data_IF_434558586810
#
_entry.id   IF_434558586810
#
_cell.length_a   1.000
_cell.length_b   1.000
_cell.length_c   1.000
_cell.angle_alpha   90.00
_cell.angle_beta   90.00
_cell.angle_gamma   90.00
#
_symmetry.space_group_name_H-M   'P 1'
#
loop_
_entity.id
_entity.type
_entity.pdbx_description
1 polymer ?
#
# COMPACT_ATOMS: atom_id res chain seq x y z
N UNK A 1 7.01 7.26 -18.05
CA UNK A 1 6.26 7.60 -16.41
C UNK A 1 6.47 6.49 -15.71
N UNK A 2 7.33 6.33 -14.54
CA UNK A 2 7.83 5.80 -13.25
C UNK A 2 7.39 4.42 -13.12
N UNK A 3 8.04 3.08 -13.87
CA UNK A 3 7.55 1.89 -14.26
C UNK A 3 7.48 1.04 -12.33
N UNK A 4 8.83 1.62 -12.03
CA UNK A 4 9.37 1.33 -10.29
C UNK A 4 8.93 1.69 -9.34
N UNK A 5 8.95 3.19 -9.43
CA UNK A 5 9.33 3.83 -8.41
C UNK A 5 8.55 5.02 -8.17
N UNK A 6 7.94 5.55 -7.00
CA UNK A 6 7.03 7.03 -6.75
C UNK A 6 7.49 7.40 -5.88
N UNK A 7 7.02 8.51 -5.52
CA UNK A 7 7.17 9.78 -4.96
C UNK A 7 6.58 9.37 -3.42
N UNK A 8 7.36 9.26 -2.60
CA UNK A 8 6.80 9.55 -1.37
C UNK A 8 6.46 10.94 -0.52
N UNK A 9 5.25 10.81 -0.33
CA UNK A 9 5.44 12.33 1.16
C UNK A 9 6.57 12.13 1.71
N UNK A 10 7.02 13.35 2.14
CA UNK A 10 8.42 14.10 3.16
C UNK A 10 8.45 13.65 4.57
N UNK A 11 8.48 12.36 4.93
CA UNK A 11 8.21 11.96 5.99
C UNK A 11 9.15 11.98 6.89
N UNK A 12 9.35 12.40 8.31
CA UNK A 12 10.68 11.51 9.05
C UNK A 12 10.83 10.41 9.50
N UNK A 13 11.84 10.54 9.45
CA UNK A 13 11.75 8.51 9.99
C UNK A 13 12.97 8.31 10.96
N UNK A 14 13.07 7.62 11.63
CA UNK A 14 14.32 6.76 12.24
C UNK A 14 14.63 5.71 11.65
N UNK A 15 15.60 5.39 10.81
CA UNK A 15 16.16 4.52 10.41
C UNK A 15 16.99 3.64 11.43
N UNK A 16 16.09 2.08 11.29
CA UNK A 16 17.83 1.50 12.52
C UNK A 16 18.78 0.89 11.78
N UNK A 17 19.91 1.20 12.55
CA UNK A 17 21.14 1.17 11.73
C UNK A 17 21.54 0.17 11.31
N UNK A 18 21.30 -0.61 11.78
CA UNK A 18 21.44 -2.34 11.36
C UNK A 18 21.05 -2.72 10.11
N UNK A 19 19.96 -1.99 9.58
CA UNK A 19 19.69 -2.17 8.02
C UNK A 19 20.90 -1.31 7.10
N UNK A 20 21.33 -0.21 7.61
CA UNK A 20 22.26 0.73 6.92
C UNK A 20 23.45 -0.03 6.93
N UNK A 21 23.80 -1.03 7.54
CA UNK A 21 25.04 -1.80 7.67
C UNK A 21 24.82 -3.38 7.33
N UNK A 22 23.52 -3.97 6.50
CA UNK A 22 23.70 -5.08 6.57
C UNK A 22 23.38 -6.37 7.38
N UNK A 23 22.95 -5.76 8.54
CA UNK A 23 22.85 -6.45 9.91
C UNK A 23 24.04 -7.23 10.46
N UNK A 24 25.10 -6.22 9.85
CA UNK A 24 26.32 -6.80 10.79
C UNK A 24 26.91 -5.65 11.64
N UNK A 25 26.20 -4.62 11.94
CA UNK A 25 27.00 -4.00 12.93
C UNK A 25 25.36 -2.92 13.38
N UNK A 26 25.27 -2.14 13.93
CA UNK A 26 24.53 -1.16 14.70
C UNK A 26 23.34 -1.44 14.84
N UNK A 27 22.93 -2.61 15.57
CA UNK A 27 21.69 -2.69 16.11
C UNK A 27 21.63 -2.10 17.63
N UNK A 28 20.44 -1.60 17.36
CA UNK A 28 19.71 -0.60 18.53
C UNK A 28 20.22 0.55 18.55
N UNK A 29 20.84 1.35 17.22
CA UNK A 29 21.03 2.72 16.83
C UNK A 29 20.05 2.88 15.99
N UNK A 30 20.10 4.31 15.98
CA UNK A 30 19.31 5.01 15.03
C UNK A 30 19.99 6.29 14.16
N UNK A 31 19.13 6.14 12.75
CA UNK A 31 19.53 7.54 11.95
C UNK A 31 18.35 7.97 11.69
N UNK A 32 18.47 9.48 12.25
CA UNK A 32 16.80 10.15 11.34
C UNK A 32 17.38 10.40 9.80
N UNK A 33 16.34 10.03 8.83
CA UNK A 33 16.46 9.86 7.26
C UNK A 33 14.75 11.02 7.34
N UNK A 34 14.70 11.21 5.70
CA UNK A 34 13.16 11.66 5.32
C UNK A 34 12.81 10.30 3.86
N UNK A 35 12.17 9.81 4.13
CA UNK A 35 11.37 9.16 3.18
C UNK A 35 11.60 10.48 1.51
N UNK A 36 11.77 9.52 0.45
CA UNK A 36 11.95 10.40 -0.84
C UNK A 36 11.12 9.78 -1.76
N UNK A 37 11.08 7.91 -1.91
CA UNK A 37 10.53 7.01 -3.14
C UNK A 37 10.29 5.91 -2.12
N UNK A 38 8.91 5.14 -2.85
CA UNK A 38 9.17 4.01 -2.91
C UNK A 38 9.35 3.32 -4.34
N UNK A 39 10.11 1.79 -4.01
CA UNK A 39 10.20 0.91 -5.00
C UNK A 39 9.38 -0.21 -4.98
N UNK A 40 8.51 -0.61 -6.18
CA UNK A 40 8.16 -1.84 -6.07
C UNK A 40 8.40 -2.89 -7.13
N UNK A 41 8.91 -4.45 -6.46
CA UNK A 41 9.68 -5.25 -7.41
C UNK A 41 8.82 -6.38 -6.86
N UNK A 42 8.90 -6.78 -8.04
CA UNK A 42 7.60 -8.39 -8.13
C UNK A 42 8.28 -9.39 -7.11
N UNK A 43 7.61 -9.93 -5.64
CA UNK A 43 8.12 -10.98 -5.71
C UNK A 43 9.04 -10.34 -4.34
N UNK A 44 9.12 -9.05 -4.22
CA UNK A 44 9.78 -8.65 -2.80
C UNK A 44 9.05 -7.53 -2.07
N UNK A 45 8.95 -7.64 -0.77
CA UNK A 45 8.70 -6.22 -0.03
C UNK A 45 9.02 -4.66 -0.71
N UNK A 46 8.35 -3.72 -0.43
CA UNK A 46 8.51 -2.51 -0.85
C UNK A 46 9.97 -1.98 -0.05
N UNK A 47 10.79 -1.12 -1.07
CA UNK A 47 12.25 -0.69 -0.47
C UNK A 47 11.70 1.07 -0.84
N UNK A 48 12.39 1.46 0.60
CA UNK A 48 12.26 2.89 0.49
C UNK A 48 13.74 3.59 0.23
N UNK A 49 13.85 4.25 -0.38
CA UNK A 49 14.34 5.04 -0.82
C UNK A 49 14.64 6.48 0.43
N UNK A 50 15.76 7.00 1.46
CA UNK A 50 15.54 7.48 2.67
C UNK A 50 17.08 8.47 2.28
N UNK A 51 16.61 9.80 2.45
CA UNK A 51 17.62 10.72 2.65
C UNK A 51 18.15 10.72 4.15
N UNK A 52 19.08 10.81 4.06
CA UNK A 52 19.72 10.40 5.80
C UNK A 52 21.01 12.27 5.94
N UNK A 53 20.40 12.81 6.55
CA UNK A 53 20.63 14.27 6.57
C UNK A 53 22.30 14.65 7.01
N UNK A 54 22.74 13.52 7.68
CA UNK A 54 24.04 13.54 8.80
C UNK A 54 24.79 13.01 8.06
N UNK A 55 24.61 12.03 6.93
CA UNK A 55 25.64 11.71 6.14
C UNK A 55 25.50 12.37 4.50
N UNK A 56 24.52 13.49 4.25
CA UNK A 56 24.38 13.74 2.86
C UNK A 56 23.76 13.01 1.78
N UNK A 57 23.50 11.35 2.40
CA UNK A 57 23.58 10.39 1.32
C UNK A 57 21.84 10.02 1.05
N UNK A 58 21.78 9.57 0.34
CA UNK A 58 20.34 8.40 -0.41
C UNK A 58 20.77 6.78 0.37
N UNK A 59 19.98 6.53 0.85
CA UNK A 59 20.20 5.10 0.92
C UNK A 59 18.57 4.80 0.30
N UNK A 60 18.68 3.41 -0.46
CA UNK A 60 17.54 2.60 -1.09
C UNK A 60 17.73 1.50 -0.19
N UNK A 61 16.82 -0.08 -0.13
CA UNK A 61 16.47 -1.06 -0.38
C UNK A 61 16.07 -1.32 1.27
N UNK A 62 15.61 -0.75 1.85
CA UNK A 62 15.15 -0.47 3.00
C UNK A 62 13.68 -0.87 3.36
N UNK A 63 13.47 -2.42 3.57
CA UNK A 63 11.80 -2.52 4.04
C UNK A 63 11.11 -1.74 5.13
N UNK A 64 10.41 -1.99 5.16
CA UNK A 64 9.40 -1.04 6.30
C UNK A 64 9.65 -0.91 7.62
N UNK A 65 9.79 -2.40 7.85
CA UNK A 65 10.67 -2.78 9.05
C UNK A 65 11.30 -2.07 9.72
N UNK A 66 12.74 -1.22 8.22
CA UNK A 66 13.21 -0.78 9.06
C UNK A 66 13.12 0.65 10.19
N UNK A 67 12.30 0.83 9.78
CA UNK A 67 11.78 2.30 10.07
C UNK A 67 10.50 2.85 11.08
N UNK A 68 11.32 3.41 12.32
CA UNK A 68 10.41 3.91 13.21
C UNK A 68 9.93 5.17 13.05
N UNK A 69 9.09 5.99 13.90
CA UNK A 69 8.56 7.28 13.84
C UNK A 69 9.24 7.84 15.36
N UNK A 70 9.91 6.82 15.98
CA UNK A 70 10.79 7.41 17.15
C UNK A 70 12.35 6.60 17.53
N UNK A 71 13.07 7.69 18.04
CA UNK A 71 14.52 7.10 18.09
C UNK A 71 14.85 6.10 19.57
N UNK A 72 13.48 5.10 19.55
CA UNK A 72 13.90 3.70 20.03
C UNK A 72 12.96 2.74 19.14
N UNK A 73 13.22 1.53 19.72
CA UNK A 73 12.88 0.22 19.59
C UNK A 73 11.33 -0.10 20.24
N UNK A 74 9.66 -0.10 19.66
CA UNK A 74 9.00 -0.53 20.58
C UNK A 74 8.93 -1.51 21.17
N UNK A 75 7.97 -1.56 22.42
CA UNK A 75 7.75 -2.69 23.20
C UNK A 75 7.11 -3.69 22.41
N UNK A 76 6.60 -4.11 21.53
CA UNK A 76 5.74 -4.70 20.64
C UNK A 76 6.66 -4.40 19.22
N UNK A 77 7.67 -4.74 19.24
CA UNK A 77 8.63 -4.98 17.92
C UNK A 77 7.85 -6.20 16.87
N UNK A 78 7.06 -5.71 15.87
CA UNK A 78 6.67 -6.73 14.83
C UNK A 78 7.77 -6.31 13.46
N UNK A 79 7.58 -7.87 13.02
CA UNK A 79 8.61 -8.27 12.10
C UNK A 79 8.07 -7.58 10.76
N UNK A 80 8.76 -8.07 9.66
CA UNK A 80 8.58 -7.50 8.44
C UNK A 80 7.41 -8.35 8.42
N UNK A 81 6.85 -9.49 8.18
CA UNK A 81 5.71 -10.39 7.62
C UNK A 81 5.12 -9.69 8.66
N UNK A 82 5.02 -8.79 9.93
CA UNK A 82 3.52 -8.49 10.37
C UNK A 82 3.63 -7.49 10.58
N UNK A 83 4.21 -6.74 9.47
CA UNK A 83 4.67 -5.12 8.58
C UNK A 83 3.40 -4.95 7.51
N UNK A 84 4.39 -6.06 6.64
CA UNK A 84 3.41 -6.39 5.51
C UNK A 84 3.27 -7.43 4.91
N UNK A 85 1.98 -7.66 4.59
CA UNK A 85 1.86 -9.32 4.43
C UNK A 85 2.39 -10.05 3.00
N UNK A 86 1.84 -8.86 1.92
CA UNK A 86 2.24 -9.50 0.57
C UNK A 86 3.68 -8.97 0.07
N UNK A 87 4.11 -9.38 -0.82
CA UNK A 87 5.02 -8.91 -1.28
C UNK A 87 4.54 -8.01 -2.67
N UNK A 88 5.67 -7.02 -3.07
CA UNK A 88 4.81 -6.13 -4.56
C UNK A 88 4.63 -7.04 -5.71
N UNK A 89 3.57 -6.88 -6.14
CA UNK A 89 2.92 -7.75 -7.44
C UNK A 89 3.09 -7.10 -8.81
N UNK A 90 3.47 -6.14 -9.31
CA UNK A 90 3.99 -5.75 -10.30
C UNK A 90 5.14 -4.21 -10.12
N UNK A 91 5.60 -4.34 -11.45
CA UNK A 91 6.70 -3.01 -11.41
C UNK A 91 5.86 -1.52 -11.19
N UNK A 92 4.77 -1.67 -11.91
CA UNK A 92 3.95 -0.11 -12.35
C UNK A 92 3.79 0.00 -10.50
N UNK A 93 3.83 1.24 -10.08
CA UNK A 93 3.46 1.35 -8.98
C UNK A 93 3.07 2.90 -8.23
N UNK A 94 1.65 3.19 -7.90
CA UNK A 94 1.83 4.89 -7.46
C UNK A 94 1.36 5.18 -6.26
N UNK A 95 1.58 6.21 -5.75
CA UNK A 95 1.76 6.66 -4.42
C UNK A 95 -0.07 7.40 -4.60
N UNK A 96 -0.63 7.04 -3.30
CA UNK A 96 -2.13 8.60 -3.59
C UNK A 96 -2.25 8.33 -2.41
N UNK A 97 -2.48 9.98 -2.07
CA UNK A 97 -3.19 10.30 -0.64
C UNK A 97 -4.69 10.45 -0.40
N UNK A 98 -5.42 9.50 -0.73
CA UNK A 98 -6.81 9.17 -0.21
C UNK A 98 -7.40 10.48 0.41
N UNK A 99 -7.34 11.62 0.01
CA UNK A 99 -7.95 12.86 0.91
C UNK A 99 -9.09 12.18 1.85
N UNK A 100 -10.03 11.88 1.70
CA UNK A 100 -11.47 11.46 2.08
C UNK A 100 -11.16 11.03 3.38
N UNK A 101 -10.13 9.81 3.48
CA UNK A 101 -10.08 8.86 4.75
C UNK A 101 -8.71 9.66 5.44
N UNK A 102 -7.95 10.30 4.57
CA UNK A 102 -7.02 10.63 5.32
C UNK A 102 -7.02 11.09 6.80
N UNK A 103 -7.29 11.61 7.22
CA UNK A 103 -7.70 12.26 8.71
C UNK A 103 -8.54 11.51 9.44
N UNK A 104 -9.02 9.89 9.40
CA UNK A 104 -9.24 8.92 9.91
C UNK A 104 -8.86 8.41 11.16
N UNK A 105 -9.30 7.67 12.16
CA UNK A 105 -8.67 7.09 12.88
C UNK A 105 -8.39 5.21 12.40
N UNK A 106 -7.06 4.81 12.23
CA UNK A 106 -6.95 3.23 11.27
C UNK A 106 -7.26 2.57 12.69
N UNK A 107 -7.55 0.95 11.93
CA UNK A 107 -6.83 0.05 12.97
C UNK A 107 -6.63 -0.78 12.09
N UNK A 108 -5.32 -1.91 12.55
CA UNK A 108 -4.60 -2.81 11.95
C UNK A 108 -5.12 -4.32 12.16
N UNK A 109 -5.56 -5.43 12.15
CA UNK A 109 -5.58 -6.55 12.39
C UNK A 109 -3.93 -7.22 11.70
N UNK A 110 -3.55 -7.39 12.69
CA UNK A 110 -1.91 -8.32 12.57
C UNK A 110 -2.44 -9.76 12.73
N UNK A 111 -0.84 -9.88 12.23
CA UNK A 111 -1.08 -11.81 12.25
C UNK A 111 -1.32 -12.38 13.96
N UNK A 112 0.18 -11.82 14.58
CA UNK A 112 0.37 -12.33 15.65
C UNK A 112 0.66 -11.12 16.81
N UNK A 113 0.08 -10.02 16.90
CA UNK A 113 -0.04 -9.01 17.91
C UNK A 113 -1.33 -8.54 18.30
N UNK A 114 -2.81 -8.93 17.73
CA UNK A 114 -3.96 -8.65 17.68
C UNK A 114 -4.09 -7.30 17.00
N UNK A 115 -4.83 -6.03 17.36
CA UNK A 115 -5.35 -4.69 16.96
C UNK A 115 -4.09 -4.19 17.35
N UNK A 116 -3.42 -3.27 16.23
CA UNK A 116 -2.89 -1.89 16.38
C UNK A 116 -3.68 -0.63 15.92
N UNK A 117 -3.09 0.33 16.56
CA UNK A 117 -3.90 1.56 16.31
C UNK A 117 -2.93 2.67 15.31
N UNK A 118 -3.62 3.70 14.39
CA UNK A 118 -2.19 4.25 13.74
C UNK A 118 -3.18 4.71 12.76
N UNK A 119 -2.23 6.29 11.90
CA UNK A 119 -2.62 7.02 11.13
C UNK A 119 -2.25 6.64 9.52
N UNK A 120 -3.01 7.08 8.97
CA UNK A 120 -3.02 7.11 7.78
C UNK A 120 -1.48 8.51 6.61
N UNK A 121 -0.85 7.97 6.02
CA UNK A 121 0.18 8.74 5.49
C UNK A 121 -0.09 8.32 3.75
N UNK A 122 -0.16 7.24 3.37
CA UNK A 122 -0.43 7.40 1.82
C UNK A 122 -0.90 5.88 1.65
N UNK A 123 -1.20 5.42 0.28
CA UNK A 123 -1.50 4.03 -0.63
C UNK A 123 -0.49 4.19 -1.49
N UNK A 124 0.25 2.85 -1.31
CA UNK A 124 1.41 2.57 -2.46
C UNK A 124 -0.58 1.10 -3.14
N UNK A 125 0.01 1.13 -4.56
CA UNK A 125 -0.97 0.30 -5.66
C UNK A 125 -0.40 0.35 -6.47
N UNK A 126 -0.14 -1.04 -7.08
CA UNK A 126 0.51 -1.68 -8.11
C UNK A 126 -0.91 -1.71 -9.24
N UNK A 127 -0.48 -1.88 -10.65
CA UNK A 127 -1.56 -1.77 -11.55
C UNK A 127 -0.31 -2.33 -12.90
N UNK A 128 -1.31 -2.96 -14.14
CA UNK A 128 -0.11 -3.24 -14.91
C UNK A 128 -0.13 -2.17 -16.23
N UNK A 129 0.91 -1.57 -16.17
CA UNK A 129 0.99 -0.52 -17.29
C UNK A 129 1.43 -0.26 -18.25
N UNK A 130 1.47 -1.65 -19.32
CA UNK A 130 1.66 -1.76 -20.69
C UNK A 130 1.24 -2.66 -21.18
N UNK A 131 0.23 -2.65 -22.02
CA UNK A 131 -0.50 -3.38 -23.26
C UNK A 131 0.35 -4.06 -23.66
N UNK A 132 1.29 -3.76 -23.81
CA UNK A 132 2.46 -4.83 -25.19
C UNK A 132 3.10 -5.70 -24.19
N UNK A 133 3.11 -5.75 -23.36
CA UNK A 133 3.97 -6.07 -22.24
C UNK A 133 2.78 -7.64 -21.79
N UNK A 134 3.87 -8.72 -21.80
CA UNK A 134 2.59 -9.68 -20.67
C UNK A 134 2.37 -9.29 -19.13
N UNK A 135 1.54 -9.40 -19.18
CA UNK A 135 0.98 -9.75 -17.89
C UNK A 135 1.14 -10.82 -17.07
N UNK A 136 1.72 -11.06 -16.33
CA UNK A 136 2.66 -12.30 -15.37
C UNK A 136 2.06 -11.45 -14.02
N UNK A 137 1.58 -10.48 -13.27
CA UNK A 137 1.53 -10.18 -12.00
C UNK A 137 -0.03 -10.48 -11.93
N UNK A 138 -0.11 -10.34 -10.36
CA UNK A 138 -1.51 -10.67 -9.80
C UNK A 138 -1.77 -9.24 -9.32
N UNK A 139 -1.57 -8.40 -9.69
CA UNK A 139 -1.66 -6.72 -9.54
C UNK A 139 -3.25 -6.10 -10.48
N UNK A 140 -3.82 -7.16 -11.01
CA UNK A 140 -5.37 -6.95 -11.42
C UNK A 140 -6.31 -8.00 -11.25
N UNK A 141 -5.64 -8.75 -10.81
CA UNK A 141 -6.81 -9.66 -10.61
C UNK A 141 -7.50 -10.08 -9.07
N UNK A 142 -9.05 -10.13 -9.53
CA UNK A 142 -10.01 -9.55 -8.46
C UNK A 142 -9.62 -10.14 -7.37
N UNK A 143 -9.11 -11.04 -7.19
CA UNK A 143 -9.15 -12.14 -5.71
C UNK A 143 -7.97 -11.78 -4.85
N UNK A 144 -6.61 -11.80 -5.86
CA UNK A 144 -5.32 -11.11 -5.46
C UNK A 144 -4.93 -9.91 -5.29
N UNK A 145 -5.22 -9.08 -5.92
CA UNK A 145 -5.16 -7.23 -6.37
C UNK A 145 -4.89 -6.88 -4.69
N UNK A 146 -4.16 -6.03 -3.79
CA UNK A 146 -3.82 -5.18 -2.72
C UNK A 146 -3.33 -4.05 -2.55
N UNK A 147 -4.49 -2.89 -2.12
CA UNK A 147 -3.82 -1.73 -1.86
C UNK A 147 -3.33 -1.82 -0.66
N UNK A 148 -1.57 -1.14 -0.82
CA UNK A 148 -0.79 -1.65 0.27
C UNK A 148 -1.22 0.04 1.18
N UNK A 149 -1.69 0.06 1.95
CA UNK A 149 -2.22 1.64 2.84
C UNK A 149 -0.81 1.73 4.04
N UNK A 150 -0.08 2.33 3.64
CA UNK A 150 0.67 3.09 4.67
C UNK A 150 0.31 3.77 5.74
N UNK A 151 1.09 3.10 6.79
CA UNK A 151 0.13 3.47 8.24
C UNK A 151 1.47 4.19 9.23
N UNK A 152 1.34 5.08 9.97
CA UNK A 152 1.90 5.21 11.21
C UNK A 152 1.29 4.48 11.93
N UNK A 153 1.94 3.42 12.94
CA UNK A 153 1.54 3.25 14.41
C UNK A 153 1.24 3.47 15.32
N UNK A 154 0.74 3.51 16.31
CA UNK A 154 0.74 4.48 17.76
C UNK A 154 2.28 3.62 18.42
N UNK A 155 2.44 2.49 18.24
CA UNK A 155 3.77 1.75 18.92
C UNK A 155 4.93 2.03 18.56
N UNK A 156 4.75 2.89 16.99
CA UNK A 156 5.78 3.78 16.65
C UNK A 156 6.33 2.98 15.35
N UNK A 157 6.15 2.08 14.96
CA UNK A 157 6.57 1.15 13.69
C UNK A 157 5.29 1.76 12.58
N UNK A 158 5.82 1.52 11.51
CA UNK A 158 5.16 1.94 10.36
C UNK A 158 5.12 0.32 9.72
N UNK A 159 3.47 0.45 8.97
CA UNK A 159 2.88 -0.85 8.30
C UNK A 159 2.40 -0.21 6.49
N UNK A 160 2.33 -1.49 5.97
CA UNK A 160 1.83 -1.94 4.55
C UNK A 160 0.44 -2.69 4.66
N UNK A 161 -0.90 -2.41 4.73
CA UNK A 161 -1.80 -2.98 5.44
C UNK A 161 -2.77 -2.84 4.15
N UNK A 162 -3.34 -4.06 3.49
CA UNK A 162 -4.74 -4.16 2.71
C UNK A 162 -6.03 -4.11 3.43
N UNK A 163 -6.91 -3.39 2.55
CA UNK A 163 -8.16 -3.02 3.35
C UNK A 163 -8.96 -4.26 3.95
N UNK A 164 -8.86 -5.29 3.56
CA UNK A 164 -9.67 -6.45 4.51
C UNK A 164 -8.89 -6.87 5.65
N UNK A 165 -7.78 -5.87 5.98
CA UNK A 165 -7.14 -6.24 7.29
C UNK A 165 -7.07 -4.97 8.20
N UNK A 166 -8.07 -4.11 7.79
CA UNK A 166 -7.71 -2.65 8.50
C UNK A 166 -9.50 -2.44 8.90
N UNK A 167 -9.83 -1.22 9.48
CA UNK A 167 -10.91 -0.40 9.88
C UNK A 167 -10.65 0.64 10.41
N UNK A 168 -11.35 1.83 9.83
CA UNK A 168 -11.37 3.12 9.67
C UNK A 168 -12.56 3.93 10.54
N UNK A 169 -12.29 4.45 11.70
CA UNK A 169 -13.41 5.01 12.16
C UNK A 169 -13.32 6.85 12.17
N UNK A 170 -14.62 7.28 12.14
CA UNK A 170 -14.70 9.09 11.90
C UNK A 170 -15.86 9.52 12.83
N UNK A 171 -15.69 10.32 13.30
CA UNK A 171 -16.56 10.51 14.53
C UNK A 171 -17.60 11.39 14.06
N UNK A 172 -18.03 11.57 13.08
CA UNK A 172 -19.36 11.93 12.06
C UNK A 172 -19.92 10.95 11.67
N UNK A 173 -19.06 10.18 10.96
CA UNK A 173 -19.63 8.97 9.44
C UNK A 173 -19.92 7.61 10.69
N UNK A 174 -18.96 7.50 11.50
CA UNK A 174 -18.80 5.86 11.76
C UNK A 174 -19.81 6.21 13.26
N UNK A 175 -20.86 4.83 12.97
CA UNK A 175 -21.48 5.06 14.25
C UNK A 175 -20.81 4.37 15.33
N UNK A 176 -21.59 4.75 16.87
CA UNK A 176 -20.69 4.41 17.99
C UNK A 176 -20.87 2.63 17.92
N UNK A 177 -21.43 1.52 17.16
CA UNK A 177 -21.24 -0.21 17.00
C UNK A 177 -21.48 -0.21 15.57
N UNK A 178 -20.07 0.32 15.25
CA UNK A 178 -20.16 -0.49 13.47
C UNK A 178 -20.07 -1.84 13.14
N UNK A 179 -20.97 -2.32 12.22
CA UNK A 179 -20.93 -3.68 11.72
C UNK A 179 -20.02 -4.49 11.83
N UNK A 180 -19.64 -5.72 12.10
CA UNK A 180 -18.32 -6.30 11.40
C UNK A 180 -18.92 -6.33 10.15
N UNK A 181 -17.73 -6.26 9.34
CA UNK A 181 -17.75 -6.60 7.95
C UNK A 181 -18.10 -8.12 7.21
N UNK A 182 -19.39 -8.84 6.69
CA UNK A 182 -19.43 -9.68 6.48
C UNK A 182 -19.36 -10.13 4.72
N UNK A 183 -18.08 -8.94 4.17
CA UNK A 183 -18.07 -9.41 3.04
C UNK A 183 -16.93 -10.74 2.15
N UNK A 184 -17.75 -11.30 1.39
CA UNK A 184 -16.82 -11.92 0.40
C UNK A 184 -15.57 -11.54 -0.16
N UNK A 185 -14.49 -12.38 -0.41
CA UNK A 185 -13.10 -11.96 -1.41
C UNK A 185 -14.06 -12.27 -2.88
N UNK A 186 -14.07 -10.78 -3.66
CA UNK A 186 -14.68 -10.50 -4.69
C UNK A 186 -13.75 -11.22 -5.99
N UNK A 187 -14.19 -12.23 -7.03
CA UNK A 187 -13.37 -13.50 -8.25
C UNK A 187 -14.09 -12.63 -9.16
N UNK A 188 -15.07 -11.83 -9.50
CA UNK A 188 -16.21 -11.45 -10.33
C UNK A 188 -15.20 -10.27 -10.69
N UNK A 189 -14.87 -10.44 -12.45
CA UNK A 189 -14.68 -8.72 -13.63
C UNK A 189 -16.03 -8.48 -14.05
N UNK A 190 -15.92 -7.35 -12.92
CA UNK A 190 -17.45 -6.65 -13.93
C UNK A 190 -17.36 -5.55 -15.23
N UNK A 191 -17.28 -5.86 -16.35
CA UNK A 191 -17.21 -5.51 -17.23
C UNK A 191 -18.99 -5.50 -17.79
N UNK A 192 -19.31 -4.32 -19.28
CA UNK A 192 -20.34 -4.14 -19.26
C UNK A 192 -20.54 -4.28 -21.27
N UNK A 193 -19.32 -4.56 -21.59
CA UNK A 193 -19.63 -4.85 -23.20
C UNK A 193 -19.55 -6.22 -23.56
N UNK A 194 -18.66 -6.93 -22.65
CA UNK A 194 -18.95 -8.51 -23.10
C UNK A 194 -20.34 -9.08 -22.50
N UNK A 195 -20.88 -10.38 -23.14
CA UNK A 195 -22.02 -10.73 -22.70
C UNK A 195 -23.48 -10.50 -22.86
N UNK A 196 -23.27 -9.25 -23.33
CA UNK A 196 -24.68 -8.68 -23.90
C UNK A 196 -25.21 -9.42 -25.34
N UNK A 197 -26.33 -9.25 -25.78
CA UNK A 197 -26.52 -9.97 -27.16
C UNK A 197 -27.43 -9.00 -27.88
N UNK A 198 -26.09 -7.47 -28.04
CA UNK A 198 -26.43 -6.87 -28.93
C UNK A 198 -25.55 -6.42 -29.60
N UNK A 199 -25.64 -6.01 -31.07
CA UNK A 199 -24.43 -5.79 -31.93
C UNK A 199 -24.83 -4.34 -32.43
N UNK A 200 -23.76 -3.11 -32.28
CA UNK A 200 -24.00 -2.34 -32.77
C UNK A 200 -23.45 -2.41 -34.88
N UNK A 201 -22.55 -3.37 -34.90
CA UNK A 201 -22.08 -3.15 -36.22
C UNK A 201 -23.47 -3.92 -37.22
N UNK A 202 -24.86 -4.47 -36.79
CA UNK A 202 -25.89 -5.27 -37.88
C UNK A 202 -26.93 -3.48 -38.22
N UNK A 203 -26.38 -2.36 -37.64
CA UNK A 203 -26.92 -0.83 -38.40
C UNK A 203 -26.02 -0.37 -39.00
N UNK A 204 -26.86 0.52 -40.10
CA UNK A 204 -25.93 1.52 -41.10
C UNK A 204 -25.68 2.83 -40.06
N UNK A 205 -27.02 2.69 -39.11
CA UNK A 205 -27.05 4.41 -38.66
C UNK A 205 -26.10 4.57 -37.81
N UNK A 206 -25.14 5.86 -38.06
CA UNK A 206 -24.21 5.97 -36.98
C UNK A 206 -24.82 6.41 -35.27
N UNK A 207 -26.28 6.78 -35.28
CA UNK A 207 -26.48 7.13 -34.31
C UNK A 207 -27.75 6.24 -34.25
N UNK A 208 -27.14 5.20 -33.25
CA UNK A 208 -28.35 3.78 -33.27
C UNK A 208 -29.38 4.02 -32.03
N UNK A 209 -30.60 3.72 -32.31
CA UNK A 209 -31.88 3.96 -31.58
C UNK A 209 -31.41 2.74 -30.33
N UNK A 210 -32.33 2.40 -28.92
CA UNK A 210 -32.48 1.38 -28.19
C UNK A 210 -33.47 0.66 -29.16
N UNK A 211 -33.73 -0.72 -28.85
CA UNK A 211 -34.78 -1.78 -29.32
C UNK A 211 -36.10 -0.89 -29.01
N UNK A 212 -36.49 -0.17 -27.94
CA UNK A 212 -37.32 0.90 -27.21
C UNK A 212 -37.48 2.34 -27.88
N UNK A 213 -36.70 2.95 -28.43
CA UNK A 213 -36.92 4.01 -28.87
C UNK A 213 -37.25 4.13 -30.40
#
# INVERSE_FOLDING_TARGET
>A
MSKLICNLPAQKVWVRKEYLMNHQDGFGKFVEGVWVSAKSIPGRAFYFETFLPKYGALFDKLPISAFLSMERTPKTDMDLPNLQFWNCMDYNVVAIHKQFIGSMDFEVYTRDFGIQKGRYICTLDNYHGDENVIDYSTAEQPEEHKSFNLLQLDNGQYCLYPNNRMRLYDNSLTPTTPLQPDFKVSTIEYQVENGNEYRLGDTDEYFWKLKDE
#
